data_IF_110215254035
#
_entry.id   IF_110215254035
#
_cell.length_a   1.000
_cell.length_b   1.000
_cell.length_c   1.000
_cell.angle_alpha   90.00
_cell.angle_beta   90.00
_cell.angle_gamma   90.00
#
_symmetry.space_group_name_H-M   'P 1'
#
loop_
_entity.id
_entity.type
_entity.pdbx_description
1 polymer ?
#
# COMPACT_ATOMS: atom_id res chain seq x y z
N UNK A 1 1.62 8.09 -31.32
CA UNK A 1 2.52 7.60 -30.58
C UNK A 1 4.05 7.06 -31.10
N UNK A 2 5.33 7.32 -30.99
CA UNK A 2 6.11 6.73 -31.09
C UNK A 2 6.49 5.49 -30.50
N UNK A 3 6.86 4.71 -31.39
CA UNK A 3 7.69 2.92 -30.95
C UNK A 3 8.06 3.35 -29.60
N UNK A 4 9.01 3.93 -28.84
CA UNK A 4 9.11 4.75 -27.79
C UNK A 4 8.05 4.58 -26.70
N UNK A 5 7.37 5.62 -27.24
CA UNK A 5 6.45 6.28 -26.40
C UNK A 5 5.73 4.48 -25.79
N UNK A 6 5.28 3.46 -26.67
CA UNK A 6 4.74 2.68 -26.69
C UNK A 6 4.84 1.60 -26.01
N UNK A 7 6.61 1.84 -25.98
CA UNK A 7 7.14 0.97 -24.99
C UNK A 7 7.19 1.19 -23.72
N UNK A 8 7.21 2.74 -22.99
CA UNK A 8 6.98 3.21 -21.82
C UNK A 8 5.67 2.74 -21.18
N UNK A 9 4.67 2.93 -22.12
CA UNK A 9 3.35 2.58 -21.70
C UNK A 9 3.05 1.26 -21.66
N UNK A 10 3.92 0.13 -22.31
CA UNK A 10 3.95 -1.02 -22.06
C UNK A 10 4.41 -1.84 -20.71
N UNK A 11 5.64 -0.89 -20.71
CA UNK A 11 6.19 -1.25 -19.36
C UNK A 11 5.62 -0.71 -18.16
N UNK A 12 4.40 0.08 -18.34
CA UNK A 12 4.72 0.98 -16.58
C UNK A 12 3.24 0.92 -16.86
N UNK A 13 2.42 0.26 -17.53
CA UNK A 13 0.48 0.60 -17.25
C UNK A 13 -0.19 -0.74 -17.35
N UNK A 14 -1.13 -0.61 -16.88
CA UNK A 14 -1.71 -1.89 -16.09
C UNK A 14 -2.55 -1.95 -17.36
N UNK A 15 -1.81 -2.88 -19.04
CA UNK A 15 -2.65 -2.85 -20.14
C UNK A 15 -2.97 -4.44 -20.60
N UNK A 16 -4.50 -4.53 -20.03
CA UNK A 16 -4.83 -5.78 -20.36
C UNK A 16 -5.33 -6.45 -21.52
N UNK A 17 -5.76 -5.24 -22.50
CA UNK A 17 -6.45 -4.77 -23.48
C UNK A 17 -5.85 -5.79 -24.64
N UNK A 18 -5.84 -7.07 -24.78
CA UNK A 18 -5.64 -7.55 -26.57
C UNK A 18 -5.95 -6.47 -27.56
N UNK A 19 -6.53 -5.46 -27.41
CA UNK A 19 -6.27 -4.82 -28.46
C UNK A 19 -5.27 -3.50 -28.28
N UNK A 20 -4.36 -3.51 -27.11
CA UNK A 20 -3.73 -2.32 -27.65
C UNK A 20 -2.44 -3.32 -28.02
N UNK A 21 -2.00 -4.81 -27.61
CA UNK A 21 -1.17 -5.30 -28.29
C UNK A 21 -1.38 -5.55 -29.48
N UNK A 22 -2.78 -5.43 -30.05
CA UNK A 22 -3.24 -5.83 -31.87
C UNK A 22 -2.34 -4.05 -32.12
N UNK A 23 -2.36 -3.03 -31.41
CA UNK A 23 -2.58 -1.73 -31.88
C UNK A 23 -0.71 -1.71 -31.89
N UNK A 24 -0.52 -2.34 -30.98
CA UNK A 24 1.39 -2.32 -31.24
C UNK A 24 1.71 -3.28 -32.12
N UNK A 25 1.19 -4.61 -32.70
CA UNK A 25 1.52 -4.94 -33.63
C UNK A 25 1.50 -4.15 -35.11
N UNK A 26 0.31 -3.69 -35.14
CA UNK A 26 -0.51 -2.42 -35.85
C UNK A 26 0.45 -1.72 -36.22
N UNK A 27 1.09 -0.72 -35.91
CA UNK A 27 1.82 0.36 -35.41
C UNK A 27 3.31 -0.12 -36.13
N UNK A 28 3.64 -1.16 -35.26
CA UNK A 28 5.01 -1.77 -35.84
C UNK A 28 4.78 -2.62 -37.74
N UNK A 29 3.89 -2.83 -37.27
CA UNK A 29 3.78 -3.38 -39.21
C UNK A 29 3.82 -2.45 -39.95
N UNK A 30 3.08 -1.18 -39.44
CA UNK A 30 2.93 -0.32 -40.36
C UNK A 30 3.95 0.43 -40.78
N UNK A 31 4.78 0.29 -39.46
CA UNK A 31 6.03 1.24 -39.66
C UNK A 31 7.19 0.59 -40.41
N UNK A 32 7.25 -0.99 -40.24
CA UNK A 32 8.01 -1.92 -41.16
C UNK A 32 7.55 -1.68 -42.63
N UNK A 33 6.32 -2.00 -42.97
CA UNK A 33 5.51 -1.56 -44.09
C UNK A 33 6.22 -0.75 -45.41
N UNK A 34 6.75 0.76 -44.64
CA UNK A 34 6.49 1.84 -44.77
C UNK A 34 8.05 1.94 -45.08
N UNK A 35 9.18 1.58 -43.78
CA UNK A 35 10.53 1.35 -44.16
C UNK A 35 11.00 0.43 -45.33
N UNK A 36 10.10 -0.73 -45.41
CA UNK A 36 10.37 -1.75 -46.60
C UNK A 36 10.22 -1.03 -48.12
N UNK A 37 9.08 -0.12 -48.05
CA UNK A 37 8.57 0.71 -49.51
C UNK A 37 9.83 1.63 -49.80
N UNK A 38 9.94 2.34 -48.81
CA UNK A 38 11.33 3.53 -48.85
C UNK A 38 12.55 2.84 -49.38
N UNK A 39 12.90 1.75 -48.75
CA UNK A 39 14.37 0.69 -48.86
C UNK A 39 14.13 0.87 -50.37
N UNK A 40 13.42 0.47 -51.34
CA UNK A 40 13.51 0.19 -53.21
C UNK A 40 13.55 1.78 -53.67
N UNK A 41 13.38 2.91 -53.43
CA UNK A 41 13.75 4.26 -53.49
C UNK A 41 14.52 5.34 -53.34
N UNK A 42 16.05 4.63 -52.27
CA UNK A 42 16.25 5.69 -51.54
C UNK A 42 17.68 4.88 -52.02
N UNK A 43 18.71 5.87 -52.05
CA UNK A 43 20.33 5.84 -51.83
C UNK A 43 20.83 5.26 -50.47
N UNK A 44 21.70 4.72 -50.50
CA UNK A 44 22.34 3.97 -49.05
C UNK A 44 22.34 5.19 -47.58
N UNK A 45 23.08 6.61 -47.95
CA UNK A 45 23.33 7.66 -47.17
C UNK A 45 21.60 7.98 -46.52
N UNK A 46 20.91 8.11 -47.65
CA UNK A 46 19.62 8.17 -46.86
C UNK A 46 19.24 7.03 -46.02
N UNK A 47 19.44 6.08 -46.06
CA UNK A 47 19.13 5.05 -45.18
C UNK A 47 19.65 5.12 -44.12
N UNK A 48 21.01 5.25 -44.16
CA UNK A 48 21.41 5.51 -42.49
C UNK A 48 20.86 6.77 -41.76
N UNK A 49 20.57 7.84 -42.55
CA UNK A 49 19.96 9.05 -42.08
C UNK A 49 18.51 8.75 -41.49
N UNK A 50 17.65 8.00 -42.09
CA UNK A 50 16.34 7.44 -41.75
C UNK A 50 16.51 6.74 -40.63
N UNK A 51 17.52 6.22 -40.57
CA UNK A 51 17.53 4.82 -39.49
C UNK A 51 18.28 5.42 -38.11
N UNK A 52 19.13 6.86 -38.49
CA UNK A 52 19.33 7.41 -37.32
C UNK A 52 17.83 8.31 -36.73
N UNK A 53 17.29 8.45 -37.70
CA UNK A 53 16.39 10.06 -37.42
C UNK A 53 14.98 8.99 -36.98
N UNK A 54 14.85 7.87 -36.89
CA UNK A 54 14.09 6.76 -36.00
C UNK A 54 14.36 6.26 -35.30
N UNK A 55 15.74 6.30 -34.82
CA UNK A 55 16.59 6.02 -33.76
C UNK A 55 16.13 7.28 -32.65
N UNK A 56 16.54 8.52 -32.95
CA UNK A 56 16.03 9.72 -32.64
C UNK A 56 14.55 9.75 -32.02
N UNK A 57 14.03 9.17 -32.48
CA UNK A 57 12.41 9.52 -32.36
C UNK A 57 11.83 8.58 -31.61
N UNK A 58 12.71 7.09 -31.26
CA UNK A 58 12.22 6.53 -30.60
C UNK A 58 13.15 6.53 -28.95
N UNK A 59 14.15 7.40 -29.15
CA UNK A 59 14.60 7.59 -28.19
C UNK A 59 13.98 9.34 -27.45
N UNK A 60 13.75 9.91 -28.33
CA UNK A 60 12.54 10.81 -27.64
C UNK A 60 11.14 10.63 -27.16
N UNK A 61 10.59 9.63 -28.22
CA UNK A 61 9.33 8.79 -27.38
C UNK A 61 9.41 8.39 -26.26
N UNK A 62 10.68 7.88 -26.19
CA UNK A 62 10.76 7.39 -24.56
C UNK A 62 10.69 7.82 -23.70
N UNK A 63 11.75 9.15 -23.66
CA UNK A 63 12.18 10.16 -23.07
C UNK A 63 10.93 10.76 -22.51
N UNK A 64 9.84 11.53 -23.87
CA UNK A 64 9.37 11.87 -23.20
C UNK A 64 7.85 11.31 -22.61
N UNK A 65 7.47 9.99 -22.87
CA UNK A 65 6.81 9.47 -21.72
C UNK A 65 7.22 8.55 -20.29
N UNK A 66 8.53 8.68 -20.43
CA UNK A 66 8.71 8.48 -19.13
C UNK A 66 8.53 9.95 -17.98
N UNK A 67 8.84 10.90 -18.75
CA UNK A 67 8.41 12.27 -18.22
C UNK A 67 7.11 12.37 -17.95
N UNK A 68 6.18 11.84 -19.04
CA UNK A 68 5.09 11.89 -18.68
C UNK A 68 4.06 10.76 -17.40
N UNK A 69 4.97 9.69 -17.20
CA UNK A 69 4.61 9.21 -16.43
C UNK A 69 4.90 9.66 -14.85
N UNK A 70 5.68 9.94 -14.95
CA UNK A 70 6.89 10.81 -13.48
C UNK A 70 6.27 12.06 -13.12
N UNK A 71 5.36 12.67 -14.39
CA UNK A 71 4.51 13.94 -13.79
C UNK A 71 3.13 13.65 -13.70
N UNK A 72 2.86 11.89 -13.23
CA UNK A 72 1.27 11.75 -12.91
C UNK A 72 1.15 12.17 -11.11
N UNK A 73 0.17 12.97 -10.85
CA UNK A 73 0.32 13.27 -9.86
C UNK A 73 -0.93 12.48 -9.12
N UNK A 74 -0.76 12.08 -7.37
CA UNK A 74 -1.88 11.17 -7.24
C UNK A 74 -2.44 12.54 -6.55
N UNK A 75 -3.06 13.02 -7.25
CA UNK A 75 -4.20 13.76 -6.84
C UNK A 75 -5.39 13.21 -5.77
N UNK A 76 -5.90 13.22 -4.79
CA UNK A 76 -7.07 13.09 -4.37
C UNK A 76 -8.16 14.27 -4.73
N UNK A 77 -8.85 13.89 -5.70
CA UNK A 77 -9.90 14.83 -5.41
C UNK A 77 -10.83 15.31 -4.06
N UNK A 78 -10.54 16.21 -3.67
CA UNK A 78 -11.84 16.84 -2.62
C UNK A 78 -12.53 17.49 -3.00
N UNK A 79 -13.60 17.40 -2.79
CA UNK A 79 -15.00 18.03 -2.41
C UNK A 79 -14.80 19.43 -1.96
N UNK A 80 -14.89 20.32 -2.53
CA UNK A 80 -15.07 21.83 -1.88
C UNK A 80 -15.88 21.79 -1.08
N UNK A 81 -17.41 21.55 -0.69
CA UNK A 81 -18.22 21.91 0.18
C UNK A 81 -18.59 20.83 0.97
N UNK A 82 -18.59 20.53 1.85
CA UNK A 82 -18.91 19.72 2.83
C UNK A 82 -19.86 19.84 4.00
N UNK A 83 -21.38 19.35 3.29
CA UNK A 83 -22.32 19.92 4.60
C UNK A 83 -21.89 18.88 6.16
N UNK A 84 -21.83 19.52 7.10
CA UNK A 84 -21.63 18.78 8.54
C UNK A 84 -22.77 18.67 9.23
N UNK A 85 -23.19 17.60 9.16
CA UNK A 85 -24.52 17.51 10.41
C UNK A 85 -23.39 17.14 12.22
N UNK A 86 -23.63 18.29 13.19
CA UNK A 86 -22.71 18.43 13.87
C UNK A 86 -23.55 17.42 15.11
N UNK A 87 -25.02 17.52 15.36
CA UNK A 87 -25.58 17.44 16.12
C UNK A 87 -25.81 15.72 16.75
N UNK A 88 -25.63 15.11 16.42
CA UNK A 88 -25.33 13.96 17.14
C UNK A 88 -23.61 13.73 17.37
N UNK A 89 -23.25 12.95 18.81
CA UNK A 89 -22.10 12.81 18.55
C UNK A 89 -21.30 11.23 17.68
N UNK A 90 -21.13 10.79 16.78
CA UNK A 90 -20.86 9.64 16.28
C UNK A 90 -19.67 9.76 15.89
N UNK A 91 -18.96 8.49 16.18
CA UNK A 91 -17.49 7.99 16.61
C UNK A 91 -17.20 6.87 14.90
N UNK A 92 -16.04 7.39 14.45
CA UNK A 92 -15.48 6.64 13.85
C UNK A 92 -14.48 5.96 13.86
N UNK A 93 -13.77 4.53 13.14
CA UNK A 93 -12.76 4.12 13.09
C UNK A 93 -11.88 3.95 11.23
N UNK A 94 -10.92 4.77 11.66
CA UNK A 94 -10.79 4.57 10.28
C UNK A 94 -8.80 3.73 10.38
N UNK A 95 -8.85 2.96 9.50
CA UNK A 95 -7.89 1.47 9.66
C UNK A 95 -6.82 2.12 8.85
N UNK A 96 -5.82 3.12 8.77
CA UNK A 96 -4.66 3.64 7.61
C UNK A 96 -3.47 2.33 7.42
N UNK A 97 -3.21 1.98 5.98
CA UNK A 97 -2.33 1.03 5.99
C UNK A 97 -1.60 1.76 4.77
N UNK A 98 -0.58 1.06 4.44
CA UNK A 98 0.14 1.37 3.46
C UNK A 98 -0.29 1.60 1.69
N UNK A 99 -0.92 0.54 1.68
CA UNK A 99 -2.36 0.36 0.48
C UNK A 99 -1.72 -0.17 -0.61
N UNK A 100 -2.03 -1.42 -1.41
CA UNK A 100 -1.35 -1.64 -2.45
C UNK A 100 -2.75 -1.90 -3.71
N UNK A 101 -2.65 -1.38 -4.45
CA UNK A 101 -3.38 -1.36 -5.60
C UNK A 101 -4.17 -3.18 -5.91
N UNK A 102 -5.52 -3.43 -6.28
CA UNK A 102 -5.88 -4.86 -6.84
C UNK A 102 -5.41 -5.13 -7.94
N UNK A 103 -5.11 -4.00 -8.82
CA UNK A 103 -4.63 -4.13 -9.99
C UNK A 103 -2.93 -3.07 -9.68
N UNK A 104 -1.87 -3.75 -10.97
CA UNK A 104 -0.87 -3.16 -10.96
C UNK A 104 -1.14 -1.53 -11.16
N UNK A 105 -0.54 -0.41 -10.41
CA UNK A 105 -0.81 1.20 -10.49
C UNK A 105 0.98 1.43 -10.23
N UNK A 106 0.93 2.27 -11.20
CA UNK A 106 2.31 2.94 -10.92
C UNK A 106 2.31 4.13 -10.27
N UNK A 107 1.44 4.52 -10.18
CA UNK A 107 1.30 5.74 -8.96
C UNK A 107 1.71 5.67 -7.39
N UNK A 108 1.83 4.71 -6.69
CA UNK A 108 2.57 4.58 -5.51
C UNK A 108 4.43 4.46 -5.70
N UNK A 109 4.90 3.86 -6.96
CA UNK A 109 5.86 3.62 -7.30
C UNK A 109 6.77 5.39 -7.92
N UNK A 110 5.82 6.11 -8.40
CA UNK A 110 6.20 7.55 -8.54
C UNK A 110 6.06 8.16 -7.21
N UNK A 111 4.85 8.03 -6.34
CA UNK A 111 4.94 8.59 -5.33
C UNK A 111 6.36 8.77 -4.58
N UNK A 112 7.23 7.21 -4.53
CA UNK A 112 8.20 7.06 -3.44
C UNK A 112 9.47 7.53 -4.59
N UNK A 113 9.42 8.14 -5.81
CA UNK A 113 10.61 8.40 -6.68
C UNK A 113 10.17 9.80 -6.23
N UNK A 114 8.98 10.53 -6.02
CA UNK A 114 8.85 12.00 -5.48
C UNK A 114 9.55 12.22 -4.45
N UNK A 115 9.45 11.36 -3.22
CA UNK A 115 9.88 11.45 -1.99
C UNK A 115 11.33 11.18 -1.80
N UNK A 116 11.82 10.39 -2.77
CA UNK A 116 13.24 10.00 -3.00
C UNK A 116 13.89 11.44 -3.31
N UNK A 117 13.31 11.99 -4.81
CA UNK A 117 14.19 13.22 -4.86
C UNK A 117 14.00 14.49 -3.60
N UNK A 118 13.07 14.70 -3.31
CA UNK A 118 12.85 15.59 -1.82
C UNK A 118 13.80 15.29 -0.54
N UNK A 119 14.03 14.02 0.03
CA UNK A 119 14.57 13.26 0.60
C UNK A 119 16.50 13.66 0.31
N UNK A 120 16.95 13.38 -1.00
CA UNK A 120 17.93 13.20 -1.89
C UNK A 120 18.55 11.69 -1.41
N UNK A 121 17.78 10.78 -1.80
CA UNK A 121 18.15 9.44 -1.68
C UNK A 121 18.58 8.93 -2.87
N UNK A 122 19.52 8.57 -3.12
CA UNK A 122 20.32 8.17 -4.72
C UNK A 122 18.78 7.66 -5.83
N UNK A 123 18.42 7.76 -6.67
CA UNK A 123 17.81 7.27 -7.61
C UNK A 123 18.54 6.71 -8.79
N UNK A 124 17.46 5.23 -9.03
CA UNK A 124 18.38 4.95 -10.25
C UNK A 124 18.08 5.72 -11.70
N UNK A 125 18.91 5.98 -12.61
CA UNK A 125 18.99 7.29 -13.56
C UNK A 125 17.02 6.89 -14.30
N UNK A 126 16.67 8.36 -14.68
CA UNK A 126 15.17 8.66 -14.76
C UNK A 126 14.90 7.84 -16.18
N UNK A 127 15.90 7.44 -16.93
CA UNK A 127 16.07 6.64 -18.00
C UNK A 127 15.86 5.23 -17.72
N UNK A 128 15.99 4.47 -16.48
CA UNK A 128 16.08 3.75 -16.22
C UNK A 128 14.48 3.04 -15.35
N UNK A 129 13.79 4.18 -14.61
CA UNK A 129 12.91 4.20 -14.19
C UNK A 129 11.40 3.14 -14.66
N UNK A 130 11.12 3.12 -15.51
CA UNK A 130 10.31 2.16 -16.71
C UNK A 130 10.31 0.39 -16.80
N UNK A 131 11.88 0.28 -16.52
CA UNK A 131 12.39 -0.73 -16.22
C UNK A 131 11.44 -1.30 -14.69
N UNK A 132 11.63 -0.66 -13.24
CA UNK A 132 11.25 -1.03 -11.80
C UNK A 132 9.40 -0.74 -12.14
N UNK A 133 8.80 -0.14 -12.86
CA UNK A 133 7.70 -0.16 -13.04
C UNK A 133 7.64 -1.76 -13.70
N UNK A 134 8.09 -1.63 -15.29
CA UNK A 134 7.75 -3.50 -15.21
C UNK A 134 7.96 -4.72 -14.47
N UNK A 135 9.24 -4.09 -13.58
CA UNK A 135 9.51 -5.33 -12.30
C UNK A 135 8.12 -5.60 -11.44
N UNK A 136 7.99 -4.44 -10.68
CA UNK A 136 6.60 -4.36 -10.28
C UNK A 136 5.50 -5.01 -11.07
N UNK A 137 5.01 -4.97 -12.27
CA UNK A 137 4.35 -5.38 -12.70
C UNK A 137 4.18 -6.52 -13.03
N UNK A 138 5.50 -7.10 -13.19
CA UNK A 138 5.74 -8.56 -13.22
C UNK A 138 5.40 -9.29 -11.90
N UNK A 139 5.80 -8.64 -10.93
CA UNK A 139 5.28 -9.63 -9.30
C UNK A 139 3.67 -9.68 -9.50
N UNK A 140 3.03 -8.27 -9.98
CA UNK A 140 1.76 -8.46 -9.96
C UNK A 140 1.03 -9.33 -10.10
N UNK A 141 1.26 -9.52 -11.62
CA UNK A 141 1.48 -10.89 -12.41
C UNK A 141 1.38 -11.74 -11.90
N UNK A 142 2.58 -12.31 -11.55
CA UNK A 142 2.43 -13.53 -11.02
C UNK A 142 1.83 -13.83 -9.26
N UNK A 143 1.61 -12.84 -8.88
CA UNK A 143 0.75 -13.35 -7.58
C UNK A 143 -0.49 -13.03 -8.28
N UNK A 144 -1.47 -12.64 -8.71
CA UNK A 144 -2.62 -13.18 -9.91
C UNK A 144 -2.58 -14.57 -10.50
N UNK A 145 -1.73 -14.93 -10.81
CA UNK A 145 -1.52 -16.37 -11.44
C UNK A 145 -1.09 -17.02 -10.76
N UNK A 146 -0.60 -17.24 -9.55
CA UNK A 146 -0.38 -17.63 -8.20
C UNK A 146 -2.07 -18.47 -7.77
N UNK A 147 -2.77 -17.13 -7.55
CA UNK A 147 -3.98 -17.16 -7.04
C UNK A 147 -5.25 -17.47 -7.51
N UNK A 148 -4.95 -17.53 -9.23
CA UNK A 148 -5.65 -18.24 -9.70
C UNK A 148 -5.85 -20.05 -10.29
N UNK A 149 -4.21 -20.25 -10.37
CA UNK A 149 -4.51 -21.63 -9.80
C UNK A 149 -4.29 -22.55 -8.46
N UNK A 150 -4.63 -21.23 -7.83
CA UNK A 150 -5.73 -22.18 -6.46
C UNK A 150 -6.92 -22.47 -6.63
N UNK A 151 -7.72 -21.07 -6.91
CA UNK A 151 -9.01 -21.39 -7.50
C UNK A 151 -9.82 -22.01 -8.60
N UNK A 152 -9.07 -23.57 -8.70
CA UNK A 152 -9.79 -24.08 -10.05
C UNK A 152 -11.23 -24.69 -9.78
N UNK A 153 -11.80 -24.21 -8.99
CA UNK A 153 -13.31 -24.21 -8.88
C UNK A 153 -14.48 -23.35 -8.84
N UNK A 154 -14.01 -22.04 -9.17
CA UNK A 154 -14.79 -20.58 -9.18
C UNK A 154 -14.30 -19.62 -9.96
N UNK A 155 -13.63 -20.17 -11.41
CA UNK A 155 -13.18 -19.00 -12.06
C UNK A 155 -14.24 -18.88 -13.26
N UNK A 156 -15.33 -18.61 -13.07
CA UNK A 156 -16.59 -18.13 -13.98
C UNK A 156 -16.87 -16.74 -13.67
N UNK A 157 -16.37 -15.83 -13.08
CA UNK A 157 -17.21 -14.59 -12.36
C UNK A 157 -16.04 -13.52 -11.87
N UNK A 158 -15.33 -13.96 -11.37
CA UNK A 158 -14.42 -12.76 -11.17
C UNK A 158 -13.12 -13.02 -11.17
N UNK A 159 -11.83 -11.87 -11.65
CA UNK A 159 -10.82 -12.00 -12.15
C UNK A 159 -9.85 -11.42 -11.16
N UNK A 160 -8.97 -12.94 -11.11
CA UNK A 160 -7.87 -12.74 -9.90
C UNK A 160 -7.51 -11.56 -9.59
N UNK A 161 -7.38 -10.64 -8.53
CA UNK A 161 -6.53 -9.57 -8.04
C UNK A 161 -5.64 -9.38 -6.99
N UNK A 162 -4.98 -9.02 -6.75
CA UNK A 162 -4.21 -8.55 -5.46
C UNK A 162 -4.68 -8.60 -4.61
N UNK A 163 -4.90 -9.34 -2.97
CA UNK A 163 -5.76 -10.17 -2.30
C UNK A 163 -5.69 -8.29 -0.89
N UNK A 164 -4.67 -7.57 -0.94
CA UNK A 164 -3.86 -6.42 -0.22
C UNK A 164 -5.17 -6.21 0.15
N UNK A 165 -6.26 -5.35 -0.26
CA UNK A 165 -7.53 -4.92 -0.25
C UNK A 165 -8.78 -5.77 0.68
N UNK A 166 -8.71 -6.79 -0.18
CA UNK A 166 -9.37 -8.14 0.28
C UNK A 166 -9.47 -7.97 1.64
N UNK A 167 -7.97 -8.12 1.94
CA UNK A 167 -7.66 -8.72 3.45
C UNK A 167 -8.16 -7.45 4.19
N UNK A 168 -7.66 -6.06 3.73
CA UNK A 168 -7.93 -4.92 4.61
C UNK A 168 -9.18 -4.67 4.76
N UNK A 169 -10.03 -5.26 3.91
CA UNK A 169 -11.83 -4.77 3.98
C UNK A 169 -12.12 -6.19 5.58
N UNK A 170 -11.67 -7.36 5.04
CA UNK A 170 -11.80 -8.63 6.11
C UNK A 170 -11.50 -7.86 7.59
N UNK A 171 -10.43 -7.50 7.64
CA UNK A 171 -9.67 -6.61 8.64
C UNK A 171 -10.86 -6.01 9.41
N UNK A 172 -11.16 -4.92 8.69
CA UNK A 172 -11.85 -3.50 9.09
C UNK A 172 -13.55 -4.45 9.17
N UNK A 173 -13.98 -5.38 8.49
CA UNK A 173 -15.27 -6.23 8.77
C UNK A 173 -14.86 -7.08 10.31
N UNK A 174 -13.84 -7.75 10.67
CA UNK A 174 -14.09 -8.37 11.89
C UNK A 174 -14.02 -7.07 12.89
N UNK A 175 -13.26 -5.81 12.63
CA UNK A 175 -13.08 -5.24 13.68
C UNK A 175 -14.39 -4.47 13.99
N UNK A 176 -15.41 -4.42 13.16
CA UNK A 176 -16.46 -4.01 13.16
C UNK A 176 -17.54 -5.01 13.72
N UNK A 177 -17.04 -6.19 13.58
CA UNK A 177 -18.30 -7.13 14.34
C UNK A 177 -17.36 -7.33 15.54
N UNK A 178 -16.78 -7.32 16.04
CA UNK A 178 -15.38 -7.62 16.86
C UNK A 178 -15.42 -6.35 18.36
N UNK A 179 -16.14 -5.52 17.85
CA UNK A 179 -15.96 -4.31 18.66
C UNK A 179 -17.39 -3.13 17.92
N UNK A 180 -18.18 -3.07 18.90
CA UNK A 180 -19.65 -2.60 18.51
C UNK A 180 -19.60 -0.91 19.26
N UNK A 181 -18.07 -0.26 19.58
CA UNK A 181 -17.52 0.97 20.06
C UNK A 181 -17.75 2.25 18.88
N UNK A 182 -17.70 1.88 17.67
CA UNK A 182 -18.00 2.97 16.74
C UNK A 182 -18.85 2.66 15.85
N UNK A 183 -19.43 3.83 15.73
CA UNK A 183 -20.69 4.03 14.79
C UNK A 183 -20.43 3.90 13.01
N UNK A 184 -19.06 3.88 12.69
CA UNK A 184 -18.81 3.74 11.39
C UNK A 184 -17.03 3.11 11.30
N UNK A 185 -16.60 2.90 10.23
CA UNK A 185 -15.66 1.89 9.89
C UNK A 185 -15.17 2.22 8.20
N UNK A 186 -13.86 2.62 8.52
CA UNK A 186 -13.37 2.72 6.89
C UNK A 186 -11.94 2.28 7.01
N UNK A 187 -11.76 1.22 5.79
CA UNK A 187 -10.30 1.45 5.22
C UNK A 187 -9.83 2.73 4.78
N UNK A 188 -8.29 2.99 4.93
CA UNK A 188 -7.76 3.78 4.56
C UNK A 188 -6.59 3.76 3.78
N UNK A 189 -6.08 4.48 2.73
CA UNK A 189 -4.41 3.37 2.28
C UNK A 189 -3.54 4.78 1.79
N UNK A 190 -2.48 4.85 2.21
CA UNK A 190 -1.49 5.66 1.18
C UNK A 190 -0.85 5.79 -0.05
N UNK A 191 -1.07 4.45 -0.55
CA UNK A 191 -0.61 4.14 -1.96
C UNK A 191 -1.86 3.66 -2.37
N UNK A 192 -3.04 3.92 -2.06
CA UNK A 192 -4.16 3.55 -3.47
C UNK A 192 -5.41 4.46 -2.40
N UNK A 193 -6.55 4.08 -3.01
CA UNK A 193 -7.66 4.82 -2.56
C UNK A 193 -8.71 3.55 -2.06
N UNK A 194 -9.57 4.44 -0.75
CA UNK A 194 -9.63 5.58 -0.59
C UNK A 194 -8.56 5.91 0.09
N UNK A 195 -7.70 7.47 -0.12
CA UNK A 195 -6.50 7.81 0.70
C UNK A 195 -7.01 8.28 1.99
N UNK A 196 -6.04 8.14 2.73
CA UNK A 196 -6.51 9.07 4.58
C UNK A 196 -7.45 10.43 4.29
N UNK A 197 -7.06 11.14 3.80
CA UNK A 197 -8.25 12.06 3.37
C UNK A 197 -9.81 12.09 3.08
N UNK A 198 -10.02 11.41 1.74
CA UNK A 198 -11.54 10.92 1.52
C UNK A 198 -11.76 10.04 2.51
N UNK A 199 -11.18 8.97 3.39
CA UNK A 199 -11.62 8.35 4.52
C UNK A 199 -12.05 9.33 5.60
N UNK A 200 -11.20 10.30 5.72
CA UNK A 200 -11.54 11.88 6.70
C UNK A 200 -13.29 12.62 6.42
N UNK A 201 -12.92 12.83 4.94
CA UNK A 201 -13.81 13.64 4.62
C UNK A 201 -15.32 12.52 4.26
N UNK A 202 -15.01 11.47 4.55
CA UNK A 202 -16.12 10.82 3.84
C UNK A 202 -16.37 10.22 5.55
N UNK A 203 -15.95 10.08 6.66
CA UNK A 203 -16.69 9.64 7.83
C UNK A 203 -17.04 11.51 8.23
N UNK A 204 -16.68 12.83 8.12
CA UNK A 204 -17.19 14.13 8.56
C UNK A 204 -18.12 14.06 8.18
N UNK A 205 -18.27 13.83 6.31
CA UNK A 205 -19.50 13.70 5.97
C UNK A 205 -20.80 13.10 6.50
N UNK A 206 -20.78 11.61 7.11
CA UNK A 206 -21.61 11.30 7.67
C UNK A 206 -21.93 11.53 8.92
N UNK A 207 -21.38 12.73 9.71
CA UNK A 207 -21.59 13.16 11.16
C UNK A 207 -21.00 12.66 12.13
N UNK A 208 -19.62 12.22 11.46
CA UNK A 208 -18.15 11.91 12.08
C UNK A 208 -17.37 13.09 13.70
N UNK A 209 -17.88 13.04 14.63
CA UNK A 209 -17.09 14.11 15.15
C UNK A 209 -15.98 13.46 16.19
N UNK A 210 -16.21 11.93 16.31
CA UNK A 210 -14.88 11.54 17.09
C UNK A 210 -14.20 10.29 16.11
N UNK A 211 -12.91 10.75 15.76
CA UNK A 211 -12.30 9.46 14.59
C UNK A 211 -11.25 9.37 15.38
N UNK A 212 -11.06 8.04 15.09
CA UNK A 212 -10.03 7.25 15.65
C UNK A 212 -9.35 6.71 14.40
N UNK A 213 -7.56 6.93 13.98
CA UNK A 213 -7.11 6.39 13.27
C UNK A 213 -6.42 4.95 13.76
N UNK A 214 -6.70 3.88 13.09
CA UNK A 214 -5.82 3.02 13.40
C UNK A 214 -4.78 2.54 13.28
N UNK A 215 -3.88 3.10 13.15
CA UNK A 215 -2.42 3.13 12.15
C UNK A 215 -1.83 1.96 12.23
N UNK A 216 -1.68 1.30 10.99
CA UNK A 216 -0.86 -0.15 10.38
C UNK A 216 0.58 -0.36 10.36
N UNK A 217 0.96 0.75 10.67
CA UNK A 217 2.41 1.19 10.34
C UNK A 217 3.13 0.16 11.95
N UNK A 218 4.54 0.04 11.41
CA UNK A 218 5.18 -0.57 12.57
C UNK A 218 6.24 0.56 12.71
N UNK A 219 6.29 1.48 12.38
CA UNK A 219 6.93 3.00 13.10
C UNK A 219 6.79 4.23 12.27
N UNK A 220 7.13 5.72 12.68
CA UNK A 220 7.08 6.19 11.72
C UNK A 220 7.95 6.00 10.28
N UNK A 221 7.46 6.20 9.60
CA UNK A 221 8.12 6.03 8.15
C UNK A 221 7.41 6.93 7.29
N UNK A 222 8.27 7.09 6.29
CA UNK A 222 7.99 8.10 5.00
C UNK A 222 6.59 7.75 4.42
N UNK A 223 6.00 6.52 4.47
CA UNK A 223 4.78 6.58 4.13
C UNK A 223 3.80 7.02 5.12
N UNK A 224 4.04 6.78 5.94
CA UNK A 224 3.22 7.46 7.15
C UNK A 224 2.98 8.86 7.16
N UNK A 225 4.44 9.55 7.21
CA UNK A 225 4.99 10.89 6.66
C UNK A 225 3.62 11.03 5.71
N UNK A 226 4.08 10.57 4.53
CA UNK A 226 3.35 11.04 3.56
C UNK A 226 1.29 11.16 3.42
N UNK A 227 0.82 10.54 4.68
CA UNK A 227 -0.71 10.27 5.10
C UNK A 227 -0.84 11.30 5.82
N UNK A 228 0.04 11.71 6.91
CA UNK A 228 0.11 13.31 7.78
C UNK A 228 0.22 14.44 6.69
N UNK A 229 1.09 14.02 5.92
CA UNK A 229 1.21 15.25 4.93
C UNK A 229 -0.39 15.74 4.12
N UNK A 230 -0.97 14.36 3.50
CA UNK A 230 -2.26 14.42 3.41
C UNK A 230 -3.60 15.22 4.15
N UNK A 231 -3.28 14.73 5.51
CA UNK A 231 -4.26 14.86 6.18
C UNK A 231 -4.21 16.27 6.63
N UNK A 232 -2.96 17.48 6.44
CA UNK A 232 -2.87 18.63 6.61
C UNK A 232 -3.02 19.55 5.40
N UNK A 233 -3.85 18.76 5.06
CA UNK A 233 -4.52 19.69 3.73
C UNK A 233 -6.09 19.93 4.15
N UNK A 234 -6.48 19.45 5.15
CA UNK A 234 -7.50 20.14 5.64
C UNK A 234 -7.48 20.33 7.05
N UNK A 235 -7.85 21.91 6.79
CA UNK A 235 -8.14 22.81 8.14
C UNK A 235 -9.83 22.06 9.26
N UNK A 236 -9.10 21.62 10.07
CA UNK A 236 -9.95 20.97 11.70
C UNK A 236 -10.23 21.95 12.23
N UNK A 237 -9.75 23.11 12.16
CA UNK A 237 -10.05 23.93 13.53
C UNK A 237 -11.48 24.81 14.42
N UNK A 238 -12.26 25.00 12.86
CA UNK A 238 -13.67 25.53 13.22
C UNK A 238 -14.69 24.60 13.34
N UNK A 239 -14.47 22.94 12.95
CA UNK A 239 -15.51 22.38 13.38
C UNK A 239 -16.24 21.21 14.81
N UNK A 240 -15.71 21.57 15.61
CA UNK A 240 -15.45 20.95 16.80
C UNK A 240 -15.11 19.14 16.56
N UNK A 241 -14.52 18.84 15.65
CA UNK A 241 -13.93 17.50 15.45
C UNK A 241 -12.88 17.17 16.37
N UNK A 242 -12.82 15.75 16.74
CA UNK A 242 -11.65 15.19 17.33
C UNK A 242 -11.03 14.08 16.62
N UNK A 243 -9.98 14.72 16.27
CA UNK A 243 -8.69 13.51 15.65
C UNK A 243 -8.00 12.96 16.85
N UNK A 244 -8.00 11.11 17.08
CA UNK A 244 -7.10 10.68 18.05
C UNK A 244 -6.31 9.32 16.67
N UNK A 245 -5.23 9.52 17.50
CA UNK A 245 -4.65 7.95 16.51
C UNK A 245 -3.56 6.90 17.30
N UNK A 246 -3.90 6.12 17.02
CA UNK A 246 -3.18 4.78 18.01
C UNK A 246 -1.55 4.92 18.25
N UNK A 247 -0.99 4.09 18.72
CA UNK A 247 0.79 4.25 18.79
C UNK A 247 0.51 3.36 17.61
N UNK A 248 2.04 3.21 16.84
CA UNK A 248 2.67 2.24 15.83
C UNK A 248 2.86 0.80 16.51
N UNK A 249 2.64 0.10 15.85
CA UNK A 249 2.39 -1.22 16.12
C UNK A 249 3.98 -1.75 16.76
N UNK A 250 5.10 -1.33 16.73
CA UNK A 250 5.92 -2.00 16.89
C UNK A 250 6.36 -1.57 18.24
N UNK A 251 5.58 -0.98 19.35
CA UNK A 251 5.68 -0.53 20.60
C UNK A 251 4.53 -2.15 21.37
N UNK A 252 4.32 -3.26 20.45
CA UNK A 252 3.07 -4.04 21.08
C UNK A 252 4.33 -5.45 21.70
N UNK A 253 4.38 -5.65 22.29
CA UNK A 253 5.05 -6.92 22.94
C UNK A 253 3.95 -7.77 23.01
N UNK A 254 2.59 -7.64 22.96
CA UNK A 254 1.40 -8.93 22.56
C UNK A 254 1.46 -9.25 20.81
N UNK A 255 1.40 -8.51 20.17
CA UNK A 255 1.71 -8.99 18.85
C UNK A 255 2.95 -9.30 18.58
N UNK A 256 3.75 -9.35 19.27
CA UNK A 256 5.04 -10.26 19.37
C UNK A 256 5.07 -11.68 19.40
N UNK A 257 4.24 -11.48 20.96
CA UNK A 257 4.29 -12.76 21.17
C UNK A 257 3.06 -13.53 20.37
N UNK A 258 1.72 -13.18 20.03
CA UNK A 258 1.07 -13.74 18.99
C UNK A 258 1.82 -14.42 17.62
N UNK A 259 2.79 -13.17 17.06
CA UNK A 259 3.73 -13.73 15.93
C UNK A 259 5.08 -15.15 16.65
N UNK A 260 5.38 -14.83 17.28
CA UNK A 260 6.15 -15.76 17.97
C UNK A 260 5.62 -17.42 18.03
N UNK A 261 4.23 -17.05 18.75
CA UNK A 261 3.21 -18.23 18.96
C UNK A 261 2.96 -19.18 17.09
N UNK A 262 2.78 -18.55 16.56
CA UNK A 262 2.37 -18.63 15.01
C UNK A 262 3.60 -19.39 14.38
N UNK A 263 4.60 -18.96 14.08
CA UNK A 263 5.79 -19.12 13.95
C UNK A 263 6.00 -19.95 14.55
N UNK A 264 6.02 -20.26 15.72
CA UNK A 264 6.20 -22.09 16.26
C UNK A 264 5.13 -22.90 16.21
N UNK A 265 3.75 -22.07 15.98
CA UNK A 265 2.34 -23.54 16.04
C UNK A 265 2.50 -24.30 14.20
N UNK A 266 3.05 -23.10 13.16
CA UNK A 266 3.48 -24.03 11.86
C UNK A 266 4.35 -25.10 11.89
N UNK A 267 5.35 -25.35 13.13
CA UNK A 267 6.42 -26.11 13.13
C UNK A 267 5.75 -27.52 13.34
N UNK A 268 5.78 -28.56 12.92
CA UNK A 268 5.28 -29.68 13.34
C UNK A 268 5.61 -30.02 14.18
N UNK A 269 4.45 -30.97 15.00
CA UNK A 269 4.49 -31.33 16.69
C UNK A 269 5.82 -32.46 17.15
N UNK A 270 6.05 -33.12 16.01
CA UNK A 270 7.11 -34.37 15.84
C UNK A 270 8.48 -34.12 15.38
N UNK A 271 8.49 -32.54 14.66
CA UNK A 271 10.03 -32.19 14.45
C UNK A 271 11.20 -32.12 15.12
N UNK A 272 12.13 -32.42 14.80
CA UNK A 272 13.04 -32.01 15.74
C UNK A 272 13.47 -30.44 15.31
N UNK A 273 13.35 -29.40 16.37
CA UNK A 273 13.80 -28.02 16.12
C UNK A 273 15.41 -27.82 16.16
N UNK A 274 15.91 -28.59 16.35
CA UNK A 274 17.72 -28.58 15.92
C UNK A 274 17.84 -28.60 14.74
N UNK A 275 16.87 -29.18 13.71
CA UNK A 275 16.58 -28.94 12.15
C UNK A 275 15.61 -27.55 12.06
N UNK A 276 14.82 -26.93 12.64
CA UNK A 276 14.34 -26.17 11.94
C UNK A 276 15.30 -24.56 11.93
N UNK A 277 15.13 -24.07 11.26
CA UNK A 277 15.64 -22.49 10.90
C UNK A 277 14.06 -21.40 11.26
N UNK A 278 14.66 -20.29 11.29
CA UNK A 278 13.75 -19.29 11.51
C UNK A 278 14.04 -17.76 10.94
N UNK A 279 13.65 -17.70 9.90
CA UNK A 279 13.67 -16.10 8.86
C UNK A 279 13.12 -15.20 9.31
N UNK A 280 13.16 -14.06 9.97
CA UNK A 280 12.25 -13.03 10.11
C UNK A 280 13.02 -12.25 9.34
N UNK A 281 11.81 -11.27 8.62
CA UNK A 281 12.05 -10.71 6.98
C UNK A 281 11.49 -9.50 7.77
N UNK A 282 11.91 -8.32 7.48
CA UNK A 282 11.68 -7.01 7.21
C UNK A 282 11.75 -5.85 5.40
N UNK A 283 11.28 -5.11 5.32
CA UNK A 283 11.57 -4.35 4.13
C UNK A 283 13.07 -4.02 4.18
N UNK A 284 13.15 -3.16 5.17
CA UNK A 284 14.20 -2.14 4.83
C UNK A 284 13.97 -1.05 3.89
N UNK A 285 14.95 0.03 4.15
CA UNK A 285 14.78 1.31 3.78
C UNK A 285 15.80 1.97 3.26
N UNK A 286 16.55 2.59 2.46
CA UNK A 286 17.72 3.43 2.13
C UNK A 286 18.54 4.45 3.46
N UNK A 287 19.51 4.11 4.08
CA UNK A 287 20.29 4.40 4.78
C UNK A 287 19.92 6.18 4.81
N UNK A 288 19.98 6.87 3.57
CA UNK A 288 19.74 8.08 4.12
C UNK A 288 18.50 8.66 4.50
N UNK A 289 17.28 8.08 4.74
CA UNK A 289 15.94 7.47 5.48
C UNK A 289 16.05 7.41 7.11
N UNK A 290 17.17 7.15 7.39
CA UNK A 290 17.45 6.65 9.05
C UNK A 290 17.38 7.97 9.56
N UNK A 291 18.14 9.21 9.26
CA UNK A 291 18.29 10.25 9.70
C UNK A 291 16.49 10.96 9.89
N UNK A 292 15.93 11.24 8.74
CA UNK A 292 14.68 11.33 8.61
C UNK A 292 13.56 10.93 9.75
N UNK A 293 13.37 9.07 9.77
CA UNK A 293 12.57 8.27 9.88
C UNK A 293 13.32 7.05 10.31
N UNK A 294 13.22 6.82 12.12
CA UNK A 294 14.03 5.83 12.65
C UNK A 294 13.28 4.03 12.69
N UNK A 295 12.51 3.79 11.81
CA UNK A 295 11.69 2.73 10.95
C UNK A 295 12.75 1.30 11.28
N UNK A 296 13.83 1.39 10.71
CA UNK A 296 15.30 0.76 11.09
C UNK A 296 15.37 -0.04 12.19
N UNK A 297 15.30 1.25 12.96
CA UNK A 297 15.70 0.68 14.72
C UNK A 297 14.60 -0.03 15.37
N UNK A 298 13.43 0.59 14.69
CA UNK A 298 12.02 0.33 15.62
C UNK A 298 11.88 -1.03 15.01
N UNK A 299 11.99 -1.13 13.82
CA UNK A 299 11.91 -2.98 12.78
C UNK A 299 12.87 -4.13 13.33
N UNK A 300 13.70 -3.24 13.77
CA UNK A 300 15.07 -4.29 14.63
C UNK A 300 14.78 -4.66 15.84
N UNK A 301 14.48 -3.64 16.59
CA UNK A 301 13.70 -4.11 17.91
C UNK A 301 12.83 -4.89 17.77
N UNK A 302 11.92 -4.55 17.13
CA UNK A 302 10.57 -5.51 17.45
C UNK A 302 10.97 -6.75 16.85
N UNK A 303 11.35 -6.91 15.92
CA UNK A 303 12.03 -8.21 15.47
C UNK A 303 13.03 -9.26 16.12
N UNK A 304 14.10 -8.58 17.18
CA UNK A 304 14.73 -8.85 18.30
C UNK A 304 13.91 -9.39 19.18
N UNK A 305 13.01 -8.85 19.94
CA UNK A 305 11.44 -9.04 20.62
C UNK A 305 10.94 -10.49 20.44
N UNK A 306 10.53 -10.41 18.79
CA UNK A 306 9.64 -12.23 18.68
C UNK A 306 11.00 -12.93 18.69
N UNK A 307 12.15 -12.39 18.21
CA UNK A 307 13.27 -13.38 18.24
C UNK A 307 13.82 -14.00 19.71
N UNK A 308 13.66 -13.36 20.99
CA UNK A 308 13.63 -13.89 21.89
C UNK A 308 12.57 -14.78 22.79
N UNK A 309 11.46 -14.24 22.09
CA UNK A 309 10.26 -14.99 22.23
C UNK A 309 10.31 -16.00 21.79
N UNK A 310 10.56 -16.62 20.51
CA UNK A 310 10.64 -17.80 19.83
C UNK A 310 11.82 -18.74 20.64
N UNK A 311 12.99 -17.62 20.96
CA UNK A 311 13.74 -18.81 22.21
C UNK A 311 13.49 -19.24 23.15
N UNK A 312 12.65 -18.55 24.21
CA UNK A 312 12.10 -19.14 25.30
C UNK A 312 10.89 -20.00 24.69
N UNK A 313 10.53 -20.26 23.30
CA UNK A 313 9.37 -21.67 23.29
C UNK A 313 10.38 -22.62 22.34
N UNK A 314 11.80 -22.66 22.69
CA UNK A 314 12.64 -23.62 22.89
C UNK A 314 13.29 -23.47 21.44
N UNK A 315 13.53 -22.50 20.63
CA UNK A 315 14.02 -22.19 19.55
C UNK A 315 15.32 -21.67 19.39
N UNK A 316 16.67 -22.75 18.73
CA UNK A 316 17.72 -22.47 19.24
C UNK A 316 18.16 -20.66 18.94
N UNK A 317 18.84 -19.81 20.06
CA UNK A 317 19.31 -18.24 19.17
C UNK A 317 19.98 -18.06 17.86
N UNK A 318 20.92 -19.47 17.88
CA UNK A 318 21.90 -19.53 16.69
C UNK A 318 20.99 -19.21 15.36
N UNK A 319 19.66 -20.43 15.52
CA UNK A 319 19.07 -20.63 14.42
C UNK A 319 17.62 -20.14 13.89
N UNK A 320 17.98 -18.53 14.70
CA UNK A 320 16.76 -17.80 14.71
C UNK A 320 17.93 -16.08 13.57
N UNK A 321 17.39 -16.39 12.68
CA UNK A 321 17.96 -15.01 11.92
C UNK A 321 16.89 -13.86 11.53
N UNK A 322 17.46 -12.86 11.49
CA UNK A 322 16.90 -11.42 11.10
C UNK A 322 17.30 -11.18 9.69
N UNK A 323 16.97 -10.83 8.39
CA UNK A 323 16.92 -10.51 7.36
C UNK A 323 16.48 -9.61 6.64
N UNK A 324 17.22 -8.85 5.76
CA UNK A 324 16.28 -7.49 4.96
C UNK A 324 16.34 -7.80 3.63
N UNK A 325 15.19 -7.34 3.21
CA UNK A 325 14.56 -7.75 1.71
C UNK A 325 15.37 -6.89 1.02
N UNK A 326 16.15 -5.76 1.35
CA UNK A 326 16.41 -4.81 0.68
C UNK A 326 16.78 -3.72 1.20
N UNK A 327 18.02 -2.82 0.82
CA UNK A 327 18.87 -1.77 1.28
C UNK A 327 19.84 -1.89 2.69
N UNK A 328 19.66 -2.84 3.36
CA UNK A 328 20.06 -3.28 4.49
C UNK A 328 20.94 -4.79 4.44
N UNK A 329 21.86 -4.74 6.05
CA UNK A 329 22.40 -6.15 6.00
C UNK A 329 22.26 -6.84 7.26
N UNK A 330 22.08 -7.83 7.42
CA UNK A 330 21.80 -9.24 6.36
C UNK A 330 20.93 -9.27 5.38
N UNK A 331 21.27 -9.98 4.03
CA UNK A 331 20.29 -9.76 3.28
C UNK A 331 19.77 -11.03 3.65
N UNK A 332 18.55 -11.42 2.78
CA UNK A 332 17.45 -12.86 2.75
C UNK A 332 18.49 -13.90 2.80
N UNK A 333 19.30 -14.44 1.33
CA UNK A 333 20.43 -14.63 1.13
C UNK A 333 21.31 -15.44 1.97
N UNK A 334 21.96 -14.18 2.95
CA UNK A 334 22.94 -14.46 3.71
C UNK A 334 22.68 -15.24 4.68
N UNK A 335 21.57 -14.82 5.15
CA UNK A 335 21.10 -15.43 6.37
C UNK A 335 20.06 -16.82 6.40
N UNK A 336 19.70 -17.02 5.24
CA UNK A 336 19.53 -17.94 4.66
C UNK A 336 20.91 -18.93 4.94
N UNK A 337 21.86 -19.00 3.93
CA UNK A 337 22.76 -19.91 3.59
C UNK A 337 23.74 -19.66 5.12
N UNK A 338 23.17 -19.27 5.95
CA UNK A 338 23.83 -19.12 7.63
C UNK A 338 23.11 -20.30 8.50
N UNK A 339 21.89 -19.83 7.90
CA UNK A 339 21.11 -21.00 8.79
C UNK A 339 21.24 -23.12 8.49
N UNK A 340 21.65 -22.92 6.93
CA UNK A 340 21.92 -23.94 6.22
C UNK A 340 23.36 -24.72 6.76
N UNK A 341 23.94 -24.18 7.22
CA UNK A 341 25.49 -24.23 7.37
C UNK A 341 25.30 -24.42 9.30
N UNK A 342 23.96 -24.32 9.73
CA UNK A 342 24.13 -24.96 11.11
C UNK A 342 23.33 -25.67 11.11
N UNK A 343 22.99 -26.39 10.13
CA UNK A 343 22.15 -28.16 9.72
C UNK A 343 20.91 -27.71 9.55
N UNK A 344 20.22 -26.55 9.44
CA UNK A 344 18.96 -26.41 9.08
C UNK A 344 18.63 -27.36 7.90
N UNK A 345 17.78 -27.74 7.64
CA UNK A 345 16.65 -28.63 7.04
C UNK A 345 15.58 -28.21 6.46
N UNK A 346 14.73 -27.11 7.43
CA UNK A 346 13.13 -27.07 7.57
C UNK A 346 13.65 -25.27 7.64
N UNK A 347 13.19 -24.38 6.93
CA UNK A 347 13.25 -22.78 7.10
C UNK A 347 11.80 -22.30 7.04
N UNK A 348 11.16 -21.60 8.61
CA UNK A 348 10.43 -21.20 8.31
C UNK A 348 10.49 -19.62 8.15
N UNK A 349 9.71 -19.34 7.40
CA UNK A 349 10.16 -17.47 7.22
C UNK A 349 8.86 -16.87 7.09
N UNK A 350 8.97 -15.87 7.50
CA UNK A 350 8.30 -14.52 7.64
C UNK A 350 7.97 -13.15 7.19
N UNK A 351 7.43 -12.29 6.72
CA UNK A 351 7.02 -10.44 6.72
C UNK A 351 6.96 -10.33 7.73
N UNK A 352 7.83 -10.43 9.23
CA UNK A 352 7.54 -9.73 10.14
C UNK A 352 7.45 -8.19 10.40
N UNK A 353 7.30 -7.76 9.61
CA UNK A 353 7.08 -5.86 9.84
C UNK A 353 5.65 -5.59 8.82
N UNK A 354 4.94 -6.71 8.55
CA UNK A 354 4.31 -6.80 7.43
C UNK A 354 2.58 -6.76 7.81
N UNK A 355 2.08 -6.13 8.16
CA UNK A 355 0.70 -6.61 8.72
C UNK A 355 -0.59 -7.24 7.94
N UNK A 356 -0.17 -7.06 6.67
CA UNK A 356 -1.41 -6.97 5.49
C UNK A 356 -0.62 -7.93 4.72
N UNK A 357 -0.48 -8.89 4.16
CA UNK A 357 0.17 -9.79 3.27
C UNK A 357 0.10 -8.80 1.50
N UNK A 358 1.09 -8.66 1.20
CA UNK A 358 1.20 -7.57 0.25
C UNK A 358 2.46 -7.86 -1.18
N UNK A 359 2.75 -7.57 -2.02
CA UNK A 359 3.69 -8.19 -3.31
C UNK A 359 5.00 -8.69 -2.44
N UNK A 360 5.54 -8.22 -1.50
CA UNK A 360 6.98 -8.12 -0.65
C UNK A 360 7.10 -9.77 0.58
N UNK A 361 5.71 -10.12 1.00
CA UNK A 361 5.03 -11.43 1.76
C UNK A 361 4.69 -12.41 0.42
N UNK A 362 4.24 -12.14 -0.82
CA UNK A 362 3.51 -13.13 -1.69
C UNK A 362 4.38 -13.02 -2.49
N UNK A 363 5.48 -12.34 -2.67
CA UNK A 363 6.54 -12.71 -4.20
C UNK A 363 7.72 -12.93 -3.40
N UNK A 364 7.99 -11.55 -3.23
CA UNK A 364 9.52 -11.13 -3.20
C UNK A 364 10.10 -11.93 -1.69
N UNK A 365 9.75 -12.20 -0.77
CA UNK A 365 10.53 -13.18 0.32
C UNK A 365 10.56 -14.63 -0.25
N UNK A 366 9.20 -15.00 -0.71
CA UNK A 366 9.25 -16.73 -1.44
C UNK A 366 10.43 -16.29 -2.40
N UNK A 367 10.39 -15.64 -3.42
CA UNK A 367 11.45 -15.98 -4.68
C UNK A 367 12.82 -15.82 -4.51
N UNK A 368 12.84 -14.88 -3.32
CA UNK A 368 14.43 -15.18 -2.93
C UNK A 368 15.06 -16.53 -2.51
N UNK A 369 13.93 -17.39 -2.09
CA UNK A 369 14.15 -18.55 -0.93
C UNK A 369 14.18 -19.71 -2.14
N UNK A 370 12.90 -19.50 -3.15
CA UNK A 370 12.85 -20.96 -3.63
C UNK A 370 13.86 -21.40 -4.72
N UNK A 371 14.77 -20.88 -4.82
CA UNK A 371 15.86 -21.23 -6.57
C UNK A 371 16.46 -21.59 -4.80
N UNK A 372 17.29 -21.02 -4.20
CA UNK A 372 18.36 -21.99 -3.20
C UNK A 372 17.73 -22.88 -2.54
N UNK A 373 16.27 -23.09 -1.88
CA UNK A 373 15.69 -23.91 -1.26
C UNK A 373 15.81 -24.78 -1.93
N UNK A 374 15.74 -25.23 -3.40
CA UNK A 374 15.26 -26.52 -4.46
C UNK A 374 16.97 -26.99 -4.47
N UNK A 375 17.97 -26.04 -4.60
CA UNK A 375 19.16 -26.28 -5.16
C UNK A 375 19.74 -26.98 -3.71
N UNK A 376 19.20 -26.77 -2.65
CA UNK A 376 19.82 -27.30 -1.36
C UNK A 376 18.77 -28.58 -0.97
N UNK A 377 18.06 -28.60 -1.14
CA UNK A 377 16.80 -29.47 -0.91
C UNK A 377 16.18 -29.30 0.54
N UNK A 378 15.70 -28.03 0.73
CA UNK A 378 15.24 -27.17 2.18
C UNK A 378 14.20 -27.24 2.00
N UNK A 379 13.42 -27.58 2.94
CA UNK A 379 11.75 -27.06 3.28
C UNK A 379 11.84 -26.01 3.50
N UNK A 380 10.44 -25.08 2.98
CA UNK A 380 10.06 -23.86 3.31
C UNK A 380 8.83 -23.98 3.76
N UNK A 381 8.44 -23.54 4.90
CA UNK A 381 7.39 -23.53 5.86
C UNK A 381 6.80 -21.54 5.60
N UNK A 382 6.19 -20.83 4.25
CA UNK A 382 6.17 -19.48 4.12
C UNK A 382 5.27 -19.38 5.55
N UNK A 383 5.18 -18.34 6.75
CA UNK A 383 4.02 -18.09 7.29
C UNK A 383 3.56 -16.42 6.42
N UNK A 384 2.11 -16.70 6.58
CA UNK A 384 1.56 -14.99 6.32
C UNK A 384 1.73 -14.11 6.77
N UNK A 385 1.35 -12.62 6.70
CA UNK A 385 1.11 -11.83 7.40
C UNK A 385 0.20 -12.00 8.37
N UNK A 386 0.45 -10.88 8.94
CA UNK A 386 -0.49 -10.57 10.21
C UNK A 386 -2.33 -10.95 9.74
N UNK A 387 -2.45 -10.68 8.76
CA UNK A 387 -3.90 -10.24 8.24
C UNK A 387 -5.40 -10.10 9.25
N UNK A 388 -6.03 -10.89 8.57
CA UNK A 388 -7.29 -10.67 9.98
C UNK A 388 -7.25 -11.70 10.59
N UNK A 389 -5.65 -12.20 11.80
CA UNK A 389 -5.67 -12.92 12.90
C UNK A 389 -6.37 -12.46 14.37
N UNK A 390 -7.28 -13.33 14.84
CA UNK A 390 -8.47 -13.32 15.69
C UNK A 390 -7.30 -12.69 16.81
N UNK A 391 -6.03 -13.32 17.01
CA UNK A 391 -5.47 -12.48 18.72
C UNK A 391 -4.83 -11.15 18.21
N UNK A 392 -4.61 -10.83 16.58
CA UNK A 392 -4.49 -9.54 16.40
C UNK A 392 -5.27 -8.64 16.33
N UNK A 393 -6.50 -8.74 15.94
CA UNK A 393 -7.59 -8.16 15.85
C UNK A 393 -7.67 -7.66 17.78
N UNK A 394 -7.74 -8.76 18.26
CA UNK A 394 -8.17 -8.74 19.85
C UNK A 394 -7.29 -7.55 20.27
N UNK A 395 -5.31 -7.61 19.91
CA UNK A 395 -4.71 -6.72 20.63
C UNK A 395 -5.27 -5.51 19.70
N UNK A 396 -5.42 -5.37 18.80
CA UNK A 396 -5.90 -3.36 17.91
C UNK A 396 -6.81 -3.04 19.38
N UNK A 397 -7.52 -3.60 19.55
CA UNK A 397 -8.37 -2.82 21.09
C UNK A 397 -7.89 -2.18 22.01
N UNK A 398 -6.43 -2.95 22.22
CA UNK A 398 -6.00 -2.30 23.62
C UNK A 398 -5.57 -1.37 22.88
N UNK A 399 -4.78 -1.44 21.99
CA UNK A 399 -4.06 -0.16 21.16
C UNK A 399 -5.04 0.86 20.34
N UNK A 400 -6.11 0.62 20.18
CA UNK A 400 -7.28 1.64 19.61
C UNK A 400 -7.61 2.20 21.12
N UNK A 401 -7.99 2.12 22.61
CA UNK A 401 -7.96 2.38 23.46
C UNK A 401 -7.06 3.25 24.42
N UNK A 402 -5.98 3.12 23.60
CA UNK A 402 -4.60 4.21 24.15
C UNK A 402 -4.44 4.91 22.87
N UNK A 403 -5.39 5.19 21.99
CA UNK A 403 -5.15 6.16 21.05
C UNK A 403 -5.41 7.94 21.74
N UNK A 404 -4.03 8.29 21.26
CA UNK A 404 -3.88 9.83 21.82
C UNK A 404 -4.77 10.93 20.66
N UNK A 405 -5.25 11.85 20.92
CA UNK A 405 -5.81 13.37 20.01
C UNK A 405 -4.59 13.34 19.93
N UNK A 406 -4.75 13.88 18.57
CA UNK A 406 -3.70 14.74 17.39
C UNK A 406 -4.04 16.35 17.85
N UNK A 407 -2.63 17.06 17.56
CA UNK A 407 -2.82 18.40 17.72
C UNK A 407 -3.38 19.26 16.19
N UNK A 408 -4.42 18.99 15.94
CA UNK A 408 -5.40 19.61 15.02
C UNK A 408 -4.48 20.76 14.74
N UNK A 409 -4.17 21.99 15.50
CA UNK A 409 -3.74 23.21 15.43
C UNK A 409 -2.68 23.31 14.29
N UNK A 410 -1.62 21.93 14.56
CA UNK A 410 -0.24 21.56 14.11
C UNK A 410 -0.65 20.93 12.22
N UNK A 411 -2.11 20.46 11.88
CA UNK A 411 -2.61 19.57 10.83
C UNK A 411 -2.74 20.82 10.18
N UNK A 412 -3.57 21.57 10.36
CA UNK A 412 -3.86 23.11 9.59
C UNK A 412 -3.54 24.07 9.06
N UNK A 413 -1.91 24.08 9.29
CA UNK A 413 -1.05 25.46 8.98
C UNK A 413 -1.17 25.59 7.49
N UNK A 414 -1.04 24.62 6.49
CA UNK A 414 -1.07 24.81 5.38
C UNK A 414 -2.47 24.17 4.92
N UNK A 415 -3.06 24.06 5.27
CA UNK A 415 -4.19 23.99 4.47
C UNK A 415 -5.00 24.73 3.47
N UNK A 416 -5.14 23.26 2.34
CA UNK A 416 -6.26 23.81 0.86
C UNK A 416 -7.49 23.77 0.89
N UNK A 417 -7.99 23.41 2.21
CA UNK A 417 -9.54 23.26 2.13
C UNK A 417 -9.96 23.78 4.27
N UNK A 418 -10.96 24.77 3.88
CA UNK A 418 -11.43 24.99 5.05
C UNK A 418 -12.63 24.70 4.73
N UNK A 419 -13.42 23.65 6.04
CA UNK A 419 -14.26 23.41 6.38
C UNK A 419 -15.51 24.20 7.05
N UNK A 420 -16.18 24.54 6.14
CA UNK A 420 -17.40 25.41 6.72
C UNK A 420 -18.33 24.91 7.55
N UNK A 421 -18.40 25.13 8.73
CA UNK A 421 -20.04 24.64 9.52
C UNK A 421 -21.06 25.54 9.13
N UNK A 422 -21.60 24.85 8.11
CA UNK A 422 -23.05 25.31 7.37
C UNK A 422 -24.12 24.66 8.34
N UNK A 423 -24.46 25.48 8.85
CA UNK A 423 -25.75 25.11 10.44
C UNK A 423 -27.03 24.97 8.78
N UNK A 424 -26.91 23.77 8.66
CA UNK A 424 -27.85 23.31 8.05
C UNK A 424 -29.31 23.21 8.98
N UNK A 425 -29.09 22.87 9.95
CA UNK A 425 -30.54 22.66 10.98
C UNK A 425 -31.03 24.03 10.72
N UNK A 426 -30.41 25.61 10.59
CA UNK A 426 -31.27 26.78 10.92
C UNK A 426 -31.74 26.82 9.22
N UNK A 427 -31.48 26.56 8.28
CA UNK A 427 -32.20 26.89 6.69
C UNK A 427 -33.23 25.83 6.56
N UNK A 428 -33.07 24.58 6.98
CA UNK A 428 -34.60 23.82 7.12
C UNK A 428 -35.64 24.23 8.29
N UNK A 429 -35.29 24.68 9.68
CA UNK A 429 -36.38 25.01 10.54
C UNK A 429 -36.50 26.60 10.14
N UNK A 430 -35.81 27.49 9.13
CA UNK A 430 -36.53 28.50 8.47
C UNK A 430 -37.37 28.13 7.19
N UNK A 431 -37.39 26.89 6.95
CA UNK A 431 -37.90 26.82 5.34
C UNK A 431 -39.68 26.16 6.03
N UNK A 432 -39.34 25.44 6.90
CA UNK A 432 -40.54 25.18 7.94
C UNK A 432 -41.59 26.17 8.76
N UNK A 433 -40.53 27.03 9.35
CA UNK A 433 -41.35 27.76 9.67
C UNK A 433 -41.82 28.98 8.63
N UNK A 434 -41.53 29.05 7.08
CA UNK A 434 -42.22 29.68 6.10
C UNK A 434 -43.22 29.27 5.35
N UNK A 435 -43.23 27.40 5.54
CA UNK A 435 -44.17 26.68 5.12
C UNK A 435 -45.30 26.71 6.04
N UNK A 436 -45.00 26.81 7.50
CA UNK A 436 -46.26 27.19 8.55
C UNK A 436 -47.30 28.38 8.34
N UNK A 437 -46.38 29.60 7.83
CA UNK A 437 -47.10 30.35 7.74
C UNK A 437 -47.59 31.39 6.33
N UNK A 438 -47.20 29.75 5.50
CA UNK A 438 -47.85 30.23 3.72
C UNK A 438 -48.98 29.64 4.34
N UNK A 439 -49.92 28.24 4.73
CA UNK A 439 -50.32 27.41 4.89
C UNK A 439 -51.84 28.33 5.80
N UNK A 440 -51.21 29.37 6.77
CA UNK A 440 -52.05 29.97 7.68
C UNK A 440 -52.93 31.34 6.67
N UNK A 441 -51.70 31.97 5.80
CA UNK A 441 -52.34 33.11 4.54
C UNK A 441 -54.04 32.32 4.26
N UNK A 442 -53.69 30.98 3.67
CA UNK A 442 -54.98 30.34 2.97
C UNK A 442 -56.60 30.10 3.13
N UNK A 443 -56.69 30.15 4.29
CA UNK A 443 -57.96 29.90 5.20
C UNK A 443 -58.51 31.17 5.52
N UNK A 444 -58.41 32.22 4.98
CA UNK A 444 -59.01 33.86 5.48
C UNK A 444 -59.99 34.10 3.94
N UNK A 445 -59.49 33.59 3.14
CA UNK A 445 -60.33 33.88 1.78
C UNK A 445 -61.46 33.39 1.03
N UNK A 446 -62.04 32.68 2.77
CA UNK A 446 -63.17 32.07 1.90
C UNK A 446 -64.23 31.55 3.11
N UNK A 447 -65.16 32.79 3.45
CA UNK A 447 -66.22 33.15 3.67
C UNK A 447 -67.06 34.12 3.13
#
# INVERSE_FOLDING_TARGET
YTMGSISVYFLTTNIKSKQNNTIFMAIFVLGLAILVNVWFWITPWQILWNIGVLFIAIAFGYMWATRGIMNLKFDSPLPENLPIDTEEERSALIVLSKGEAEEYNPLALVRKYYKQVETGVPQKGKLAQPLEFFKVKRKYRHIIKSQSDLTIEDIKVNEPKNPYRKITRNLVEKLESSFLTFNMYQEAFVNDWPTINQALLSMISRGANKITILNLFLAESFEYDMAIEEMKRIDYSEIGITISQTEFLSNSDVIQDILAKKIKAAIQTNQDLSSVGILLVAEGQPEEWDALYPITEQEDIFRKGIAKKLAKLGISEEKIKLAWLQDRTPIIEESYQDLIKKGCRTIVHVATTTPIDCVDSLYDIPKALENQAKADNIELIPIKAWNDDAEIINSYLSIITAAKEMPLAELGENAEIVLQSTNVGATLASQEEEEDDLDEKTSDETD
#
